data_IF_222135375116
#
_entry.id   IF_222135375116
#
_cell.length_a   1.000
_cell.length_b   1.000
_cell.length_c   1.000
_cell.angle_alpha   90.00
_cell.angle_beta   90.00
_cell.angle_gamma   90.00
#
_symmetry.space_group_name_H-M   'P 1'
#
loop_
_entity.id
_entity.type
_entity.pdbx_description
1 polymer ?
#
# COMPACT_ATOMS: atom_id res chain seq x y z
N UNK A 1 15.65 -6.74 24.66
CA UNK A 1 15.38 -8.09 23.75
C UNK A 1 14.31 -8.26 22.47
N UNK A 2 14.54 -8.21 21.10
CA UNK A 2 13.73 -7.95 20.41
C UNK A 2 12.70 -9.05 20.72
N UNK A 3 11.70 -8.98 20.64
CA UNK A 3 10.51 -9.68 20.29
C UNK A 3 9.54 -9.42 18.85
N UNK A 4 9.34 -8.00 18.75
CA UNK A 4 8.85 -8.15 17.35
C UNK A 4 9.35 -8.15 16.55
N UNK A 5 8.78 -9.10 15.18
CA UNK A 5 9.41 -9.23 13.90
C UNK A 5 9.24 -8.85 12.60
N UNK A 6 8.29 -8.03 12.90
CA UNK A 6 7.79 -7.44 11.62
C UNK A 6 6.29 -7.02 11.51
N UNK A 7 6.12 -6.40 10.58
CA UNK A 7 4.52 -5.95 10.31
C UNK A 7 3.56 -6.99 9.79
N UNK A 8 2.72 -6.94 10.67
CA UNK A 8 1.34 -8.45 10.31
C UNK A 8 0.44 -7.48 9.43
N UNK A 9 0.07 -6.19 9.74
CA UNK A 9 -0.85 -5.67 8.82
C UNK A 9 -0.96 -3.98 9.33
N UNK A 10 -1.50 -3.48 8.08
CA UNK A 10 -1.88 -2.04 7.80
C UNK A 10 -3.16 -1.89 7.49
N UNK A 11 -4.26 -1.81 8.30
CA UNK A 11 -5.50 -2.05 8.41
C UNK A 11 -6.25 0.22 7.47
N UNK A 12 -6.52 0.20 6.75
CA UNK A 12 -7.14 1.04 5.66
C UNK A 12 -8.82 1.31 5.50
N UNK A 13 -8.90 2.32 5.95
CA UNK A 13 -10.72 2.51 5.59
C UNK A 13 -10.37 2.90 4.42
N UNK A 14 -12.29 2.70 3.62
CA UNK A 14 -12.46 2.74 2.76
C UNK A 14 -13.76 3.36 2.38
N UNK A 15 -14.17 4.07 1.30
CA UNK A 15 -14.94 4.69 0.84
C UNK A 15 -15.95 3.97 -0.30
N UNK A 16 -14.73 3.47 -1.51
CA UNK A 16 -15.58 2.42 -2.06
C UNK A 16 -14.55 1.30 -2.54
N UNK A 17 -14.96 0.55 -1.89
CA UNK A 17 -14.19 -1.06 -2.25
C UNK A 17 -13.86 -1.37 -3.13
N UNK A 18 -14.55 -1.19 -4.15
CA UNK A 18 -14.14 -1.42 -5.43
C UNK A 18 -13.16 -0.44 -6.21
N UNK A 19 -13.23 0.97 -6.05
CA UNK A 19 -12.05 1.29 -6.11
C UNK A 19 -10.67 0.96 -5.55
N UNK A 20 -11.02 0.72 -4.16
CA UNK A 20 -9.56 0.70 -3.46
C UNK A 20 -9.03 -0.95 -4.26
N UNK A 21 -9.86 -2.04 -4.31
CA UNK A 21 -9.36 -3.28 -4.64
C UNK A 21 -8.74 -2.90 -6.24
N UNK A 22 -9.09 -2.18 -7.23
CA UNK A 22 -8.66 -1.80 -8.49
C UNK A 22 -7.34 -1.18 -8.53
N UNK A 23 -6.74 -0.35 -6.98
CA UNK A 23 -5.83 0.19 -7.04
C UNK A 23 -4.67 -1.17 -6.51
N UNK A 24 -5.46 -1.27 -4.93
CA UNK A 24 -4.93 -2.75 -4.71
C UNK A 24 -3.96 -3.80 -4.98
N UNK A 25 -5.43 -4.77 -5.60
CA UNK A 25 -5.22 -5.81 -6.39
C UNK A 25 -4.85 -5.83 -7.64
N UNK A 26 -5.74 -4.93 -8.33
CA UNK A 26 -5.28 -5.44 -10.11
C UNK A 26 -3.84 -4.14 -10.68
N UNK A 27 -3.90 -2.92 -9.94
CA UNK A 27 -2.71 -2.28 -10.40
C UNK A 27 -1.39 -2.39 -9.39
N UNK A 28 -1.53 -2.85 -7.86
CA UNK A 28 -0.43 -2.96 -7.52
C UNK A 28 -0.23 -4.77 -7.59
N UNK A 29 -1.34 -5.80 -7.68
CA UNK A 29 -1.02 -7.03 -7.98
C UNK A 29 -1.28 -7.78 -6.67
N UNK A 30 -1.88 -7.31 -5.26
CA UNK A 30 -2.05 -8.13 -4.34
C UNK A 30 -2.78 -8.86 -4.07
N UNK A 31 -2.62 -10.13 -3.68
CA UNK A 31 -3.19 -11.15 -3.57
C UNK A 31 -4.46 -11.02 -2.59
N UNK A 32 -6.04 -11.12 -2.87
CA UNK A 32 -6.77 -11.29 -1.83
C UNK A 32 -7.19 -12.58 -1.81
N UNK A 33 -6.74 -12.97 0.21
CA UNK A 33 -6.85 -14.19 0.69
C UNK A 33 -8.13 -14.51 1.21
N UNK A 34 -9.23 -12.77 1.75
CA UNK A 34 -10.26 -13.15 2.64
C UNK A 34 -11.09 -13.74 1.69
N UNK A 35 -12.47 -14.84 2.39
CA UNK A 35 -13.65 -15.05 1.50
C UNK A 35 -14.07 -13.60 1.09
N UNK A 36 -15.02 -14.02 0.02
CA UNK A 36 -15.58 -13.21 -0.71
C UNK A 36 -16.89 -12.49 -0.03
N UNK A 37 -17.78 -13.54 0.49
CA UNK A 37 -18.73 -12.83 1.33
C UNK A 37 -18.29 -11.74 2.45
N UNK A 38 -17.03 -12.00 2.94
CA UNK A 38 -16.61 -10.70 4.32
C UNK A 38 -16.65 -9.38 3.81
N UNK A 39 -17.14 -8.26 4.46
CA UNK A 39 -17.11 -6.92 4.07
C UNK A 39 -15.47 -6.66 4.51
N UNK A 40 -14.81 -6.87 5.27
CA UNK A 40 -12.95 -6.46 5.02
C UNK A 40 -12.66 -7.57 3.98
N UNK A 41 -11.49 -6.85 3.37
CA UNK A 41 -10.98 -7.52 2.26
C UNK A 41 -9.14 -7.68 2.84
N UNK A 42 -8.54 -9.01 2.83
CA UNK A 42 -7.52 -8.62 3.42
C UNK A 42 -6.54 -9.46 2.00
N UNK A 43 -5.86 -8.44 2.17
CA UNK A 43 -4.61 -8.68 0.89
C UNK A 43 -3.44 -8.69 1.18
N UNK A 44 -2.79 -9.77 0.57
CA UNK A 44 -1.44 -10.54 1.34
C UNK A 44 -0.31 -9.47 0.20
N UNK A 45 0.77 -8.82 1.17
CA UNK A 45 1.45 -8.23 1.09
C UNK A 45 3.19 -8.80 0.16
N UNK A 46 3.48 -9.66 1.39
CA UNK A 46 4.54 -10.42 1.46
C UNK A 46 4.51 -11.87 2.31
N UNK A 47 5.51 -12.34 2.71
CA UNK A 47 6.15 -13.32 3.48
C UNK A 47 6.23 -12.78 4.93
N UNK A 48 5.52 -13.13 5.61
CA UNK A 48 5.93 -12.55 7.29
C UNK A 48 7.30 -13.42 7.96
N UNK A 49 7.82 -13.33 8.93
CA UNK A 49 8.64 -13.74 9.62
C UNK A 49 8.58 -14.89 10.41
N UNK A 50 7.61 -14.84 10.76
CA UNK A 50 6.87 -16.08 11.63
C UNK A 50 5.68 -16.48 11.56
N UNK A 51 5.13 -16.74 9.77
CA UNK A 51 4.04 -17.24 9.61
C UNK A 51 2.42 -16.85 9.68
N UNK A 52 2.71 -15.22 9.87
CA UNK A 52 1.81 -14.44 10.01
C UNK A 52 2.29 -13.51 8.12
N UNK A 53 1.32 -13.55 7.64
CA UNK A 53 1.78 -13.14 5.80
C UNK A 53 1.35 -11.19 6.14
N UNK A 54 2.21 -10.61 5.69
CA UNK A 54 1.71 -8.87 5.59
C UNK A 54 0.85 -8.93 5.24
N UNK A 55 -0.17 -8.00 5.50
CA UNK A 55 -1.16 -7.76 4.30
C UNK A 55 -1.40 -6.32 4.76
N UNK A 56 -1.94 -5.74 3.83
CA UNK A 56 -2.99 -4.49 4.35
C UNK A 56 -4.46 -5.27 4.32
N UNK A 57 -5.47 -4.31 4.90
CA UNK A 57 -6.84 -4.82 4.71
C UNK A 57 -7.71 -3.46 5.09
N UNK A 58 -8.54 -3.63 3.70
CA UNK A 58 -9.48 -2.56 3.28
C UNK A 58 -10.91 -2.71 4.25
N UNK A 59 -11.05 -1.82 4.93
CA UNK A 59 -12.52 -1.93 5.51
C UNK A 59 -13.29 -0.90 5.62
N UNK A 60 -14.93 -1.48 5.11
CA UNK A 60 -15.56 -0.21 4.73
C UNK A 60 -16.19 0.90 5.30
N UNK A 61 -15.46 2.14 5.32
CA UNK A 61 -16.17 3.41 5.98
C UNK A 61 -17.42 3.25 6.57
N UNK A 62 -18.10 3.25 7.54
CA UNK A 62 -19.22 3.73 8.32
C UNK A 62 -19.86 5.06 7.77
N UNK A 63 -21.35 4.48 7.35
CA UNK A 63 -21.96 6.10 6.44
C UNK A 63 -22.00 7.04 7.36
N UNK A 64 -21.98 6.70 8.95
CA UNK A 64 -22.28 7.75 10.23
C UNK A 64 -20.69 8.29 10.32
N UNK A 65 -19.29 7.88 9.89
CA UNK A 65 -17.93 8.59 9.95
C UNK A 65 -18.38 9.41 8.32
N UNK A 66 -18.61 10.86 8.74
CA UNK A 66 -18.44 12.18 7.62
C UNK A 66 -16.55 12.46 7.65
N UNK A 67 -16.33 12.57 6.48
CA UNK A 67 -15.05 12.80 6.19
C UNK A 67 -13.83 12.06 7.35
N UNK A 68 -12.50 12.59 7.07
CA UNK A 68 -11.59 12.37 7.79
C UNK A 68 -11.60 12.78 9.32
N UNK A 69 -11.62 11.98 10.01
CA UNK A 69 -11.33 12.56 11.70
C UNK A 69 -9.89 13.63 11.52
N UNK A 70 -10.29 14.61 12.21
CA UNK A 70 -9.75 16.02 12.53
C UNK A 70 -8.69 15.56 13.06
N UNK A 71 -7.11 15.83 12.97
CA UNK A 71 -6.21 14.85 13.82
C UNK A 71 -4.86 14.47 13.24
N UNK A 72 -4.43 13.49 13.85
CA UNK A 72 -3.17 12.51 13.49
C UNK A 72 -3.93 12.02 12.91
N UNK A 73 -3.14 11.29 11.60
CA UNK A 73 -3.70 10.09 10.43
C UNK A 73 -1.98 9.65 10.18
N UNK A 74 -2.22 8.53 8.83
CA UNK A 74 -1.36 7.99 8.81
C UNK A 74 -0.70 8.71 7.72
N UNK A 75 0.77 8.49 7.91
CA UNK A 75 1.34 9.18 6.94
C UNK A 75 1.32 9.49 5.42
N UNK A 76 2.56 8.47 5.21
CA UNK A 76 2.06 7.59 4.69
C UNK A 76 2.11 6.19 4.53
N UNK A 77 2.73 5.00 3.54
CA UNK A 77 3.03 3.76 3.95
C UNK A 77 3.87 3.72 2.61
N UNK A 78 4.47 2.73 3.09
CA UNK A 78 5.80 2.40 2.05
C UNK A 78 5.82 0.99 1.47
N UNK A 79 5.68 0.63 0.05
CA UNK A 79 6.03 -0.96 -0.31
C UNK A 79 6.28 -1.01 -0.75
N UNK A 80 7.65 -1.82 -0.81
CA UNK A 80 9.21 -2.63 -1.63
C UNK A 80 8.89 -2.88 -2.66
N UNK A 81 9.65 -2.67 -4.01
CA UNK A 81 9.07 -3.61 -5.41
C UNK A 81 11.08 -3.81 -5.45
N UNK A 82 11.07 -4.65 -6.19
CA UNK A 82 12.24 -5.48 -6.55
C UNK A 82 12.85 -4.13 -7.60
N UNK A 83 14.09 -3.58 -7.77
CA UNK A 83 14.32 -2.57 -8.37
C UNK A 83 14.51 -2.48 -9.99
N UNK A 84 13.93 -3.79 -11.05
CA UNK A 84 13.80 -4.45 -12.11
C UNK A 84 12.11 -4.08 -12.60
N UNK A 85 11.78 -3.62 -11.16
CA UNK A 85 9.91 -3.73 -11.57
C UNK A 85 9.88 -2.25 -11.20
N UNK A 86 10.65 -1.12 -10.97
CA UNK A 86 10.15 0.03 -10.58
C UNK A 86 9.43 1.19 -11.78
N UNK A 87 10.03 0.97 -12.77
CA UNK A 87 9.72 1.55 -14.09
C UNK A 87 8.47 0.99 -14.10
N UNK A 88 8.43 -0.25 -14.10
CA UNK A 88 7.33 -0.92 -14.99
C UNK A 88 5.67 -0.11 -13.69
N UNK A 89 6.32 -0.50 -12.83
CA UNK A 89 4.57 -0.27 -11.92
C UNK A 89 4.73 1.51 -11.50
N UNK A 90 5.72 1.98 -12.40
CA UNK A 90 5.21 3.85 -12.61
C UNK A 90 4.59 3.87 -13.96
N UNK A 91 5.22 3.02 -14.78
CA UNK A 91 4.61 3.12 -16.32
C UNK A 91 2.98 2.45 -15.87
N UNK A 92 2.40 1.31 -15.30
CA UNK A 92 1.23 1.06 -14.63
C UNK A 92 0.45 1.81 -14.16
N UNK A 93 0.72 3.09 -13.38
CA UNK A 93 0.37 3.79 -12.47
C UNK A 93 -0.05 4.73 -13.68
N UNK A 94 0.61 5.70 -14.37
CA UNK A 94 0.42 6.95 -15.33
C UNK A 94 -0.28 6.02 -16.45
N UNK A 95 -0.66 4.52 -16.68
CA UNK A 95 -1.56 4.40 -17.62
C UNK A 95 -3.39 4.41 -17.26
N UNK A 96 -2.77 3.90 -15.85
CA UNK A 96 -4.30 4.00 -15.07
C UNK A 96 -4.78 5.62 -14.41
N UNK A 97 -3.65 6.56 -14.96
CA UNK A 97 -4.37 7.92 -14.72
C UNK A 97 -3.66 8.56 -13.12
N UNK A 98 -2.81 7.87 -12.75
CA UNK A 98 -1.82 8.55 -11.55
C UNK A 98 -0.85 9.23 -12.16
N UNK A 99 -0.76 9.76 -10.55
CA UNK A 99 0.65 10.83 -11.06
C UNK A 99 1.66 10.67 -10.33
N UNK A 100 2.69 9.55 -10.60
CA UNK A 100 3.50 9.34 -9.78
C UNK A 100 4.42 10.66 -9.33
N UNK A 101 4.57 10.92 -7.86
CA UNK A 101 5.71 12.04 -7.61
C UNK A 101 7.16 11.65 -7.25
N UNK A 102 7.98 12.09 -7.67
CA UNK A 102 9.62 11.50 -7.33
C UNK A 102 9.96 11.64 -5.84
N UNK A 103 10.71 11.30 -4.83
CA UNK A 103 11.10 11.63 -4.06
C UNK A 103 12.44 10.98 -3.38
N UNK A 104 13.42 11.32 -2.13
CA UNK A 104 14.36 11.08 -1.66
C UNK A 104 14.21 10.22 -0.56
N UNK A 105 14.58 9.24 -0.02
CA UNK A 105 14.92 8.61 0.99
C UNK A 105 15.84 9.51 2.25
N UNK A 106 15.80 9.85 3.26
CA UNK A 106 16.87 10.28 4.01
C UNK A 106 17.82 9.38 3.98
N UNK A 107 17.24 7.86 4.67
CA UNK A 107 18.42 7.19 5.01
C UNK A 107 19.08 6.00 4.15
N UNK A 108 18.36 5.99 3.27
CA UNK A 108 18.71 4.54 2.13
C UNK A 108 18.96 4.85 0.90
N UNK A 109 19.60 4.35 0.27
CA UNK A 109 19.97 4.62 -1.09
C UNK A 109 19.30 3.97 -1.72
N UNK A 110 18.31 4.76 -2.65
CA UNK A 110 17.46 4.15 -2.86
C UNK A 110 16.37 5.31 -3.84
N UNK A 111 15.29 4.36 -4.58
CA UNK A 111 14.62 5.15 -5.91
C UNK A 111 13.36 5.09 -4.64
N UNK A 112 12.65 6.42 -5.30
CA UNK A 112 11.08 5.78 -4.49
C UNK A 112 9.95 6.95 -5.23
N UNK A 113 8.78 6.55 -5.36
CA UNK A 113 7.34 7.38 -5.68
C UNK A 113 6.52 7.40 -4.97
N UNK A 114 5.54 8.14 -4.85
CA UNK A 114 4.43 8.49 -4.55
C UNK A 114 3.39 8.35 -5.07
N UNK A 115 2.40 8.24 -4.59
CA UNK A 115 0.99 8.30 -5.06
C UNK A 115 0.07 8.27 -4.29
N UNK A 116 -1.12 8.78 -4.29
CA UNK A 116 -2.40 8.83 -3.20
C UNK A 116 -3.56 7.25 -3.80
N UNK A 117 -3.61 6.68 -3.15
CA UNK A 117 -4.77 5.86 -3.27
C UNK A 117 -5.56 6.31 -3.58
N UNK A 118 -6.76 5.51 -4.01
CA UNK A 118 -8.60 6.10 -4.04
C UNK A 118 -8.90 7.05 -2.76
N UNK A 119 -8.59 6.43 -1.98
CA UNK A 119 -8.81 7.19 -0.44
C UNK A 119 -8.40 8.69 -0.11
N UNK A 120 -7.17 8.81 -0.83
CA UNK A 120 -6.52 9.43 -0.58
C UNK A 120 -5.27 9.24 0.62
N UNK A 121 -4.85 8.07 0.56
CA UNK A 121 -3.91 7.52 1.25
C UNK A 121 -2.54 7.53 0.66
N UNK A 122 -1.87 8.42 0.81
CA UNK A 122 -0.50 8.54 0.36
C UNK A 122 0.39 7.20 0.61
N UNK A 123 0.54 6.72 -1.07
CA UNK A 123 1.77 5.30 -0.59
C UNK A 123 3.00 5.93 -1.58
N UNK A 124 3.74 5.02 -0.71
CA UNK A 124 5.48 5.02 -1.18
C UNK A 124 5.67 3.77 -1.98
N UNK A 125 6.44 3.61 -2.95
CA UNK A 125 6.94 2.57 -3.93
C UNK A 125 8.70 3.15 -3.39
N UNK A 126 9.55 1.83 -3.33
CA UNK A 126 10.90 2.03 -2.73
C UNK A 126 11.24 0.76 -2.87
N UNK A 127 12.39 0.98 -4.04
CA UNK A 127 13.29 -0.11 -3.99
C UNK A 127 14.99 0.55 -4.11
N UNK A 128 15.63 -0.72 -4.18
CA UNK A 128 17.50 -0.17 -3.54
C UNK A 128 17.48 0.72 -4.47
N UNK A 129 18.92 1.81 -4.78
CA UNK A 129 18.90 2.41 -5.48
C UNK A 129 20.36 1.06 -6.68
N UNK A 130 20.44 1.61 -7.77
CA UNK A 130 21.28 0.62 -8.35
C UNK A 130 22.79 0.82 -7.82
N UNK A 131 23.42 -0.30 -7.90
CA UNK A 131 25.19 -0.49 -7.68
C UNK A 131 25.70 0.80 -8.83
N UNK A 132 26.78 1.07 -8.23
CA UNK A 132 27.25 2.01 -8.98
C UNK A 132 28.54 1.37 -9.51
#
# INVERSE_FOLDING_TARGET
>A
MKNVVGIAEIVLWTVDQALALAFYRDLLGLEVISRPEMANVFLKVGQGAAGIPQMIVLVPKPEDIKGRPSGYQLHHLALELPDDQFEQQHNTLVAAGYAPRGGTHPVLASRTMYVDDPDGNEVEFICRAPAE
#
